data_IF_824584838680
#
_entry.id   IF_824584838680
#
_cell.length_a   1.000
_cell.length_b   1.000
_cell.length_c   1.000
_cell.angle_alpha   90.00
_cell.angle_beta   90.00
_cell.angle_gamma   90.00
#
_symmetry.space_group_name_H-M   'P 1'
#
loop_
_entity.id
_entity.type
_entity.pdbx_description
1 polymer ?
#
# COMPACT_ATOMS: atom_id res chain seq x y z
N UNK A 1 -0.81 -14.94 -16.61
CA UNK A 1 0.23 -14.41 -17.03
C UNK A 1 -0.05 -12.84 -17.48
N UNK A 2 0.36 -12.12 -16.66
CA UNK A 2 0.80 -10.78 -16.76
C UNK A 2 0.40 -10.38 -18.24
N UNK A 3 0.14 -9.17 -18.84
CA UNK A 3 0.19 -8.64 -19.84
C UNK A 3 0.95 -7.57 -20.02
N UNK A 4 2.38 -8.07 -20.15
CA UNK A 4 3.79 -7.34 -20.54
C UNK A 4 3.50 -5.91 -21.43
N UNK A 5 2.24 -5.89 -22.29
CA UNK A 5 2.14 -5.01 -23.48
C UNK A 5 1.41 -3.44 -22.78
N UNK A 6 0.83 -4.30 -21.92
CA UNK A 6 0.07 -2.88 -21.07
C UNK A 6 1.02 -2.06 -19.95
N UNK A 7 1.86 -3.21 -19.69
CA UNK A 7 2.51 -2.17 -18.39
C UNK A 7 3.88 -1.68 -18.84
N UNK A 8 4.43 -1.89 -20.60
CA UNK A 8 5.46 -1.03 -21.06
C UNK A 8 4.95 0.07 -22.01
N UNK A 9 3.33 0.29 -22.07
CA UNK A 9 2.59 1.58 -23.26
C UNK A 9 3.03 2.78 -22.22
N UNK A 10 3.84 3.38 -23.23
CA UNK A 10 3.99 4.76 -22.23
C UNK A 10 2.50 5.47 -21.83
N UNK A 11 2.62 6.44 -20.71
CA UNK A 11 1.58 7.10 -20.28
C UNK A 11 0.93 8.05 -21.87
N UNK A 12 -0.07 8.54 -21.95
CA UNK A 12 -1.03 9.65 -22.86
C UNK A 12 0.24 11.33 -22.46
N UNK A 13 0.48 11.83 -23.24
CA UNK A 13 1.23 13.44 -22.76
C UNK A 13 2.79 12.82 -23.05
N UNK A 14 2.88 14.42 -22.41
CA UNK A 14 4.52 14.72 -22.67
C UNK A 14 5.31 14.34 -21.74
N UNK A 15 5.02 13.13 -20.47
CA UNK A 15 5.67 12.81 -19.92
C UNK A 15 5.19 11.12 -19.75
N UNK A 16 6.05 10.68 -21.12
CA UNK A 16 5.86 8.74 -20.95
C UNK A 16 5.52 7.70 -19.74
N UNK A 17 6.60 8.52 -18.40
CA UNK A 17 6.59 7.80 -17.32
C UNK A 17 5.21 8.30 -16.33
N UNK A 18 4.74 9.56 -16.69
CA UNK A 18 3.77 10.08 -15.90
C UNK A 18 4.21 10.64 -14.35
N UNK A 19 3.11 11.42 -13.72
CA UNK A 19 3.60 11.97 -12.41
C UNK A 19 4.28 10.97 -11.41
N UNK A 20 5.14 11.59 -10.57
CA UNK A 20 5.89 11.20 -9.28
C UNK A 20 4.67 11.00 -8.88
N UNK A 21 3.84 9.48 -8.14
CA UNK A 21 2.42 9.64 -7.15
C UNK A 21 3.47 9.11 -5.74
N UNK A 22 4.35 9.45 -5.29
CA UNK A 22 5.48 9.07 -4.08
C UNK A 22 4.26 9.60 -2.89
N UNK A 23 3.74 11.03 -3.05
CA UNK A 23 2.90 11.45 -2.32
C UNK A 23 1.28 10.89 -2.53
N UNK A 24 1.02 10.36 -3.35
CA UNK A 24 -0.31 10.14 -3.45
C UNK A 24 -0.72 9.52 -2.78
N UNK A 25 -1.86 9.83 -2.18
CA UNK A 25 -2.73 8.91 -0.89
C UNK A 25 -3.05 7.45 -0.85
N UNK A 26 -3.39 7.19 -2.72
CA UNK A 26 -3.54 5.61 -2.84
C UNK A 26 -2.13 5.39 -2.82
N UNK A 27 -1.04 5.49 -3.15
CA UNK A 27 0.14 4.67 -3.41
C UNK A 27 0.44 4.47 -2.16
N UNK A 28 0.21 5.12 -1.06
CA UNK A 28 0.52 5.27 0.44
C UNK A 28 -0.58 3.45 1.28
N UNK A 29 -1.53 3.62 0.73
CA UNK A 29 -2.31 2.58 0.94
C UNK A 29 -1.59 0.84 0.35
N UNK A 30 -0.98 1.37 -0.92
CA UNK A 30 -0.59 0.59 -1.30
C UNK A 30 0.48 0.04 -0.43
N UNK A 31 2.09 1.16 -0.20
CA UNK A 31 2.89 0.50 0.57
C UNK A 31 2.39 -0.22 1.58
N UNK A 32 1.31 0.28 2.22
CA UNK A 32 1.27 -0.21 3.66
C UNK A 32 0.53 -1.24 3.39
N UNK A 33 0.27 -2.19 2.28
CA UNK A 33 -0.19 -3.53 2.41
C UNK A 33 1.48 -4.22 2.35
N UNK A 34 2.12 -3.71 1.71
CA UNK A 34 3.70 -4.41 1.94
C UNK A 34 4.66 -4.84 3.20
N UNK A 35 3.59 -3.75 4.08
CA UNK A 35 3.97 -3.36 5.60
C UNK A 35 3.76 -4.77 6.45
N UNK A 36 4.30 -5.35 7.87
CA UNK A 36 3.65 -6.13 8.42
C UNK A 36 2.58 -5.29 9.15
N UNK A 37 1.68 -6.03 9.62
CA UNK A 37 0.61 -5.27 10.45
C UNK A 37 0.85 -5.68 11.45
N UNK A 38 0.33 -4.33 12.27
CA UNK A 38 0.29 -4.44 13.87
C UNK A 38 -1.24 -4.91 14.59
N UNK A 39 -2.00 -6.01 14.90
CA UNK A 39 -3.49 -6.30 15.40
C UNK A 39 -3.06 -5.65 16.95
N UNK A 40 -4.18 -4.73 17.60
CA UNK A 40 -3.99 -4.33 19.02
C UNK A 40 -5.57 -4.90 18.97
N UNK A 41 -5.40 -5.58 20.27
CA UNK A 41 -7.36 -6.54 20.46
C UNK A 41 -6.70 -5.31 21.59
N UNK A 42 -8.04 -4.19 22.07
CA UNK A 42 -8.68 -3.59 23.13
C UNK A 42 -9.40 -4.27 24.05
N UNK A 43 -9.24 -4.69 25.33
CA UNK A 43 -10.37 -5.34 26.73
C UNK A 43 -11.27 -3.99 26.51
N UNK A 44 -12.38 -4.68 27.57
CA UNK A 44 -13.45 -3.40 28.42
C UNK A 44 -12.50 -2.52 28.94
N UNK A 45 -12.36 -1.41 28.60
CA UNK A 45 -11.24 0.02 29.53
C UNK A 45 -10.82 0.76 27.85
N UNK A 46 -10.77 0.23 27.19
CA UNK A 46 -9.44 0.91 26.24
C UNK A 46 -8.42 0.45 26.55
N UNK A 47 -7.58 -0.55 27.14
CA UNK A 47 -6.58 -1.24 27.44
C UNK A 47 -6.65 -1.70 26.62
N UNK A 48 -5.13 -1.90 25.63
CA UNK A 48 -4.64 -2.58 25.02
C UNK A 48 -4.01 -4.18 25.64
N UNK A 49 -4.90 -5.33 25.37
CA UNK A 49 -5.06 -7.07 25.93
C UNK A 49 -4.15 -7.47 24.99
N UNK A 50 -3.98 -7.39 23.70
CA UNK A 50 -2.79 -8.44 23.15
C UNK A 50 -2.64 -7.17 21.70
N UNK A 51 -1.05 -7.55 21.69
CA UNK A 51 -1.01 -7.20 20.42
C UNK A 51 -0.40 -8.51 19.48
N UNK A 52 -0.57 -8.47 18.25
CA UNK A 52 0.54 -9.09 17.33
C UNK A 52 0.81 -8.60 16.10
N UNK A 53 1.96 -9.10 15.68
CA UNK A 53 2.40 -8.49 14.17
C UNK A 53 2.08 -9.76 12.97
N UNK A 54 1.29 -8.98 12.44
CA UNK A 54 1.09 -9.96 10.78
C UNK A 54 2.40 -9.68 9.72
N UNK A 55 2.80 -10.81 9.65
CA UNK A 55 4.14 -10.57 8.53
C UNK A 55 3.54 -10.65 7.32
N UNK A 56 3.72 -9.93 6.31
CA UNK A 56 3.47 -10.25 4.55
C UNK A 56 4.06 -11.39 4.17
#
# INVERSE_FOLDING_TARGET
MIDLALWLNPLDGENPSGEDLRNDPAFHELERLTEPQVKVVHGGHNQPSSQSTIPV
#
